data_IF_694546944301
#
_entry.id   IF_694546944301
#
_cell.length_a   1.000
_cell.length_b   1.000
_cell.length_c   1.000
_cell.angle_alpha   90.00
_cell.angle_beta   90.00
_cell.angle_gamma   90.00
#
_symmetry.space_group_name_H-M   'P 1'
#
loop_
_entity.id
_entity.type
_entity.pdbx_description
1 polymer ?
#
# COMPACT_ATOMS: atom_id res chain seq x y z
N UNK A 1 -64.86 7.71 20.49
CA UNK A 1 -63.57 6.60 21.00
C UNK A 1 -62.28 5.94 19.83
N UNK A 2 -61.43 7.04 19.86
CA UNK A 2 -60.56 6.32 18.75
C UNK A 2 -59.15 6.49 20.08
N UNK A 3 -58.48 5.59 19.69
CA UNK A 3 -57.53 5.00 20.64
C UNK A 3 -56.16 5.09 19.48
N UNK A 4 -55.46 6.54 20.02
CA UNK A 4 -54.52 7.57 19.64
C UNK A 4 -53.15 5.97 20.23
N UNK A 5 -52.74 5.28 19.48
CA UNK A 5 -52.15 4.29 19.82
C UNK A 5 -50.78 5.61 19.69
N UNK A 6 -50.09 5.83 20.60
CA UNK A 6 -47.95 6.60 20.29
C UNK A 6 -47.60 5.42 19.85
N UNK A 7 -47.42 5.08 18.99
CA UNK A 7 -45.73 4.28 19.06
C UNK A 7 -44.95 4.98 19.42
N UNK A 8 -44.10 4.58 20.15
CA UNK A 8 -42.97 5.18 21.30
C UNK A 8 -41.67 4.45 19.97
N UNK A 9 -41.18 4.71 19.10
CA UNK A 9 -40.24 4.25 18.84
C UNK A 9 -38.82 4.43 19.42
N UNK A 10 -38.29 3.83 19.88
CA UNK A 10 -36.81 3.72 20.60
C UNK A 10 -36.06 4.05 19.96
N UNK A 11 -35.69 5.15 19.70
CA UNK A 11 -34.69 5.93 19.76
C UNK A 11 -33.69 4.59 20.35
N UNK A 12 -33.06 3.54 18.99
CA UNK A 12 -31.69 2.99 19.58
C UNK A 12 -30.53 4.15 19.30
N UNK A 13 -29.93 4.29 20.53
CA UNK A 13 -28.98 4.89 20.46
C UNK A 13 -27.90 3.91 20.68
N UNK A 14 -27.71 3.60 19.10
CA UNK A 14 -26.52 2.44 19.01
C UNK A 14 -25.36 2.99 19.71
N UNK A 15 -24.72 2.51 20.49
CA UNK A 15 -23.65 2.92 21.26
C UNK A 15 -22.59 3.47 19.92
N UNK A 16 -22.36 5.08 20.27
CA UNK A 16 -21.51 5.64 19.45
C UNK A 16 -19.75 4.50 19.41
N UNK A 17 -19.44 3.50 19.14
CA UNK A 17 -18.06 2.56 19.19
C UNK A 17 -17.23 4.23 19.30
N UNK A 18 -17.13 4.03 20.30
CA UNK A 18 -15.63 4.80 20.63
C UNK A 18 -15.14 4.88 19.36
N UNK A 19 -14.37 6.19 18.75
CA UNK A 19 -14.17 6.00 17.36
C UNK A 19 -12.83 5.45 17.45
N UNK A 20 -12.35 4.48 16.98
CA UNK A 20 -11.30 3.48 17.08
C UNK A 20 -10.03 4.40 16.20
N UNK A 21 -9.13 4.85 17.81
CA UNK A 21 -8.08 5.71 17.22
C UNK A 21 -6.76 4.97 16.70
N UNK A 22 -6.43 5.75 15.75
CA UNK A 22 -5.09 5.17 15.00
C UNK A 22 -3.81 5.95 15.53
N UNK A 23 -2.90 6.14 15.65
CA UNK A 23 -1.41 6.58 15.64
C UNK A 23 -1.64 7.45 14.18
N UNK A 24 -1.14 8.77 13.89
CA UNK A 24 -1.24 9.79 12.74
C UNK A 24 -0.03 10.40 12.65
N UNK A 25 0.60 9.97 12.24
CA UNK A 25 2.18 10.13 12.04
C UNK A 25 2.96 9.89 11.15
N UNK A 26 4.04 10.55 10.40
CA UNK A 26 5.13 10.19 9.29
C UNK A 26 6.50 10.51 9.59
N UNK A 27 7.60 9.93 9.69
CA UNK A 27 8.44 10.48 9.59
C UNK A 27 9.04 11.89 9.12
N UNK A 28 9.98 13.05 9.18
CA UNK A 28 9.59 14.47 8.70
C UNK A 28 10.47 13.87 7.21
N UNK A 29 11.06 12.90 6.77
CA UNK A 29 11.96 12.73 5.35
C UNK A 29 10.64 12.34 4.37
N UNK A 30 9.42 11.71 5.10
CA UNK A 30 8.02 11.12 3.88
C UNK A 30 7.71 12.75 3.73
N UNK A 31 7.41 13.83 4.44
CA UNK A 31 6.60 15.53 3.47
C UNK A 31 6.97 15.53 2.62
N UNK A 32 8.33 15.24 1.91
CA UNK A 32 8.77 16.23 0.77
C UNK A 32 8.83 14.67 0.01
N UNK A 33 8.94 13.24 0.43
CA UNK A 33 9.00 12.43 -0.39
C UNK A 33 8.11 11.46 -0.10
N UNK A 34 6.60 12.05 -0.28
CA UNK A 34 5.52 11.11 -0.13
C UNK A 34 5.54 9.79 -1.30
N UNK A 35 5.57 9.90 -2.09
CA UNK A 35 5.90 8.78 -2.62
C UNK A 35 6.20 7.57 -2.80
N UNK A 36 7.57 7.64 -1.64
CA UNK A 36 8.43 6.53 -0.94
C UNK A 36 7.02 5.70 -0.70
N UNK A 37 6.07 5.99 0.07
CA UNK A 37 4.86 5.29 0.97
C UNK A 37 4.34 4.32 -0.12
N UNK A 38 4.23 4.54 -1.29
CA UNK A 38 3.16 4.06 -2.87
C UNK A 38 2.23 4.26 -2.08
N UNK A 39 1.22 5.54 -1.47
CA UNK A 39 0.27 5.70 -1.40
C UNK A 39 -0.20 7.31 -2.69
N UNK A 40 -1.28 6.59 -3.25
CA UNK A 40 -2.24 7.85 -3.70
C UNK A 40 -1.91 9.65 -2.95
N UNK A 41 -2.35 9.20 -1.94
CA UNK A 41 -3.14 10.37 -0.51
C UNK A 41 -2.33 10.13 -0.01
N UNK A 42 -1.89 11.46 0.19
CA UNK A 42 -1.33 12.34 1.56
C UNK A 42 -2.15 12.96 2.07
N UNK A 43 -2.08 12.64 3.44
CA UNK A 43 -3.74 13.16 4.15
C UNK A 43 -3.40 13.79 4.85
N UNK A 44 -4.88 14.58 4.62
CA UNK A 44 -4.63 16.10 5.35
C UNK A 44 -4.65 16.08 7.06
N UNK A 45 -3.82 17.06 7.61
CA UNK A 45 -3.15 16.89 9.19
C UNK A 45 -1.95 15.85 9.49
N UNK A 46 -1.72 15.41 8.56
CA UNK A 46 -0.56 13.99 9.17
C UNK A 46 0.46 15.15 9.82
N UNK A 47 0.89 14.60 11.12
CA UNK A 47 2.10 14.84 11.52
C UNK A 47 3.49 14.69 11.28
N UNK A 48 4.07 15.92 11.34
CA UNK A 48 5.72 14.77 10.74
C UNK A 48 6.46 15.06 11.55
N UNK A 49 6.99 13.93 12.25
CA UNK A 49 7.93 14.06 13.38
C UNK A 49 8.52 12.87 13.68
N UNK A 50 9.65 13.19 14.62
CA UNK A 50 10.80 12.09 14.42
C UNK A 50 9.92 11.02 15.88
N UNK A 51 9.63 11.56 16.79
CA UNK A 51 8.85 11.02 17.93
C UNK A 51 7.75 9.77 17.06
N UNK A 52 7.54 9.74 15.40
CA UNK A 52 6.61 8.84 15.03
C UNK A 52 7.09 7.13 14.71
N UNK A 53 8.55 7.39 15.51
CA UNK A 53 8.83 6.31 15.72
C UNK A 53 8.92 5.53 17.27
N UNK A 54 8.09 6.05 17.67
CA UNK A 54 8.26 5.30 19.76
C UNK A 54 6.77 4.83 19.88
N UNK A 55 5.57 5.48 19.12
CA UNK A 55 3.99 5.05 19.03
C UNK A 55 3.91 5.03 20.83
N UNK A 56 4.52 5.85 20.99
CA UNK A 56 3.39 6.13 22.87
C UNK A 56 3.20 7.80 22.81
N UNK A 57 3.35 8.59 21.98
CA UNK A 57 3.51 9.94 21.80
C UNK A 57 1.26 10.10 21.60
N UNK A 58 0.41 10.36 22.54
CA UNK A 58 -0.68 10.49 22.56
C UNK A 58 -1.58 11.62 21.98
N UNK A 59 -0.76 12.92 21.48
CA UNK A 59 -1.24 14.41 20.45
C UNK A 59 -0.93 13.41 18.91
N UNK A 60 -0.46 12.13 18.89
CA UNK A 60 -0.60 11.96 17.55
C UNK A 60 -1.45 10.92 17.05
N UNK A 61 -2.55 11.11 18.04
CA UNK A 61 -3.96 10.41 17.52
C UNK A 61 -5.30 10.51 16.86
N UNK A 62 -5.32 9.81 15.99
CA UNK A 62 -7.03 10.11 14.95
C UNK A 62 -7.88 9.34 15.02
N UNK A 63 -9.00 9.71 15.53
CA UNK A 63 -10.52 8.89 15.17
C UNK A 63 -10.02 8.21 13.83
N UNK A 64 -10.54 6.89 13.37
CA UNK A 64 -10.29 6.46 12.17
C UNK A 64 -12.01 6.28 11.89
N UNK A 65 -12.35 6.51 10.63
CA UNK A 65 -13.84 5.65 10.78
C UNK A 65 -14.33 4.75 10.60
N UNK A 66 -12.82 3.90 9.84
CA UNK A 66 -12.81 2.73 9.14
C UNK A 66 -12.51 1.07 10.18
N UNK A 67 -12.44 1.69 11.10
CA UNK A 67 -11.03 1.02 12.70
C UNK A 67 -10.52 0.47 12.24
N UNK A 68 -9.70 0.95 10.63
CA UNK A 68 -8.11 0.04 10.25
C UNK A 68 -7.39 0.95 10.77
N UNK A 69 -6.21 0.65 11.57
CA UNK A 69 -4.92 1.17 11.37
C UNK A 69 -4.20 0.74 10.64
N UNK A 70 -2.94 1.35 10.11
CA UNK A 70 -1.98 0.94 9.38
C UNK A 70 -0.79 1.87 10.21
N UNK A 71 0.36 0.79 10.01
CA UNK A 71 1.85 0.87 10.17
C UNK A 71 3.06 0.55 8.97
N UNK A 72 3.80 1.06 9.14
CA UNK A 72 4.81 1.11 8.16
C UNK A 72 6.12 1.34 8.17
N UNK A 73 7.38 0.74 7.78
CA UNK A 73 8.84 1.08 8.27
C UNK A 73 9.24 1.05 6.54
N UNK A 74 10.23 2.41 6.27
CA UNK A 74 10.46 2.52 5.13
C UNK A 74 11.88 3.72 5.07
N UNK A 75 12.46 2.31 4.53
CA UNK A 75 13.89 2.62 4.45
C UNK A 75 14.18 3.97 3.14
N UNK A 76 14.74 4.83 3.65
CA UNK A 76 15.15 6.00 2.71
C UNK A 76 16.60 7.10 3.61
N UNK A 77 17.13 7.17 2.95
CA UNK A 77 18.32 8.01 3.38
C UNK A 77 18.92 7.73 4.22
N UNK A 78 19.67 6.23 4.27
CA UNK A 78 20.33 4.74 5.39
C UNK A 78 19.48 4.97 6.45
N UNK A 79 18.48 6.04 7.09
CA UNK A 79 17.53 5.34 8.07
C UNK A 79 16.04 5.12 7.84
N UNK A 80 15.42 4.22 8.79
CA UNK A 80 14.48 3.90 8.80
C UNK A 80 13.07 4.86 8.77
N UNK A 81 12.21 5.05 8.35
CA UNK A 81 11.21 6.51 8.26
C UNK A 81 10.15 5.09 8.56
N UNK A 82 8.84 6.07 9.45
CA UNK A 82 7.68 5.04 10.05
C UNK A 82 6.54 6.56 9.37
N UNK A 83 5.66 5.32 9.29
CA UNK A 83 4.37 6.11 8.54
C UNK A 83 2.85 5.34 9.21
N UNK A 84 2.32 6.08 9.92
CA UNK A 84 1.39 5.80 10.92
C UNK A 84 -0.36 6.23 10.09
N UNK A 85 -1.05 5.36 10.63
CA UNK A 85 -2.50 6.37 10.16
C UNK A 85 -3.74 5.61 10.29
N UNK A 86 -4.79 6.21 10.11
CA UNK A 86 -6.29 5.70 9.38
C UNK A 86 -5.64 4.98 7.91
N UNK A 87 -5.80 3.64 7.79
CA UNK A 87 -5.82 3.17 6.70
C UNK A 87 -6.50 3.78 5.50
N UNK A 88 -8.11 4.07 5.90
CA UNK A 88 -8.93 4.54 4.48
C UNK A 88 -8.17 5.88 4.17
N UNK A 89 -7.50 6.95 4.86
CA UNK A 89 -7.17 7.97 4.89
C UNK A 89 -6.11 8.31 3.56
N UNK A 90 -4.98 6.76 3.53
CA UNK A 90 -4.06 6.71 2.71
C UNK A 90 -4.85 6.87 1.25
N UNK A 91 -5.78 6.17 0.95
CA UNK A 91 -6.72 5.43 -0.35
C UNK A 91 -7.48 6.79 -0.77
N UNK A 92 -7.17 7.29 -2.14
CA UNK A 92 -8.37 7.67 -3.05
C UNK A 92 -9.30 6.97 -2.61
N UNK A 93 -10.40 7.94 -2.94
CA UNK A 93 -12.09 7.92 -2.75
C UNK A 93 -12.78 6.62 -4.26
N UNK A 94 -12.06 6.98 -5.66
CA UNK A 94 -11.92 6.03 -6.49
C UNK A 94 -11.50 4.38 -6.63
N UNK A 95 -11.10 4.15 -5.07
CA UNK A 95 -10.27 2.57 -4.93
C UNK A 95 -11.39 2.21 -4.22
N UNK A 96 -12.74 1.36 -5.31
CA UNK A 96 -13.47 0.31 -4.76
C UNK A 96 -12.62 -0.65 -3.31
N UNK A 97 -12.90 -0.22 -2.42
CA UNK A 97 -12.03 -1.05 -1.40
C UNK A 97 -12.79 -1.99 -0.95
N UNK A 98 -12.39 -3.05 -1.72
CA UNK A 98 -12.98 -4.46 -1.09
C UNK A 98 -12.02 -4.33 0.27
N UNK A 99 -13.07 -4.40 1.23
CA UNK A 99 -13.08 -4.36 3.05
C UNK A 99 -12.29 -5.49 3.17
N UNK A 100 -10.90 -6.27 2.24
CA UNK A 100 -10.57 -7.61 2.81
C UNK A 100 -9.66 -7.43 4.03
N UNK A 101 -9.52 -6.46 5.02
CA UNK A 101 -9.17 -6.23 6.17
C UNK A 101 -10.06 -6.38 7.09
N UNK A 102 -11.18 -7.31 6.83
CA UNK A 102 -11.95 -7.62 8.46
C UNK A 102 -11.01 -8.45 8.91
N UNK A 103 -9.98 -9.22 8.88
CA UNK A 103 -9.55 -10.35 9.86
C UNK A 103 -9.16 -9.95 11.50
N UNK A 104 -9.89 -10.44 12.18
CA UNK A 104 -10.03 -10.11 13.25
C UNK A 104 -8.08 -10.12 13.92
N UNK A 105 -7.35 -10.42 13.12
CA UNK A 105 -5.83 -10.38 13.62
C UNK A 105 -5.23 -9.42 12.76
N UNK A 106 -4.27 -8.91 12.88
CA UNK A 106 -3.34 -7.87 12.25
C UNK A 106 -2.67 -8.58 11.34
N UNK A 107 -2.52 -8.34 9.84
CA UNK A 107 -2.16 -8.74 9.01
C UNK A 107 -0.32 -7.67 9.08
N UNK A 108 1.07 -8.68 9.09
CA UNK A 108 1.98 -7.83 8.99
C UNK A 108 2.82 -8.55 8.19
N UNK A 109 3.45 -8.05 6.82
CA UNK A 109 4.31 -8.87 6.11
C UNK A 109 5.92 -7.59 6.03
N UNK A 110 7.14 -8.25 6.06
CA UNK A 110 8.19 -7.69 5.99
C UNK A 110 9.04 -8.15 5.11
N UNK A 111 9.95 -7.51 4.24
CA UNK A 111 11.06 -7.77 3.16
C UNK A 111 12.19 -7.48 3.26
N UNK A 112 13.01 -7.87 2.84
CA UNK A 112 14.73 -7.22 2.75
C UNK A 112 14.79 -6.44 1.19
N UNK A 113 15.45 -4.84 1.60
CA UNK A 113 15.49 -4.84 -0.24
C UNK A 113 17.32 -5.67 -0.74
N UNK A 114 17.03 -5.26 -1.84
CA UNK A 114 18.59 -6.08 -2.15
C UNK A 114 19.75 -5.54 -2.23
N UNK A 115 21.01 -6.16 -2.13
CA UNK A 115 22.48 -6.16 -1.69
C UNK A 115 22.74 -4.59 -2.41
N UNK A 116 23.06 -3.46 -1.38
CA UNK A 116 22.98 -2.05 -1.37
C UNK A 116 22.43 -1.15 -1.36
N UNK A 117 21.31 -1.63 -0.46
CA UNK A 117 20.62 -0.32 0.19
C UNK A 117 20.38 -1.29 1.39
N UNK A 118 20.91 0.19 2.32
CA UNK A 118 21.57 -0.14 3.76
C UNK A 118 20.43 1.21 4.58
N UNK A 119 20.60 0.84 5.83
CA UNK A 119 20.28 1.76 6.98
C UNK A 119 21.39 1.60 7.80
N UNK A 120 21.52 2.94 8.68
CA UNK A 120 22.41 3.26 9.93
C UNK A 120 21.62 3.52 10.66
N UNK A 121 21.95 3.20 12.08
CA UNK A 121 21.17 3.46 13.28
C UNK A 121 21.69 4.47 14.16
N UNK A 122 20.89 5.77 13.51
CA UNK A 122 21.37 7.46 13.89
C UNK A 122 21.80 7.07 15.35
N UNK A 123 20.88 6.32 16.18
CA UNK A 123 20.84 6.34 17.84
C UNK A 123 22.16 5.56 18.45
N UNK A 124 23.17 5.23 17.33
CA UNK A 124 24.42 4.69 18.40
C UNK A 124 25.91 5.35 17.16
N UNK A 125 26.23 5.61 17.87
CA UNK A 125 27.62 6.33 17.06
C UNK A 125 28.58 5.19 16.33
N UNK A 126 28.51 5.46 15.71
CA UNK A 126 29.81 4.58 14.38
C UNK A 126 28.83 3.07 14.44
N UNK A 127 27.52 3.28 13.83
CA UNK A 127 27.17 2.07 14.01
C UNK A 127 26.91 1.62 12.22
N UNK A 128 27.83 0.29 11.97
CA UNK A 128 27.59 -0.40 10.87
C UNK A 128 26.47 -0.15 10.12
N UNK A 129 26.66 -0.17 8.63
CA UNK A 129 25.31 -0.49 8.14
C UNK A 129 25.06 -1.34 7.23
N UNK A 130 23.55 -1.85 7.36
CA UNK A 130 22.39 -3.24 8.02
C UNK A 130 21.83 -3.14 6.70
N UNK A 131 21.78 -4.06 6.31
CA UNK A 131 20.54 -4.35 5.04
C UNK A 131 19.36 -3.71 5.34
N UNK A 132 18.93 -2.77 4.37
CA UNK A 132 17.50 -2.49 4.48
C UNK A 132 16.40 -2.97 4.43
N UNK A 133 15.19 -3.23 5.60
CA UNK A 133 14.05 -4.00 5.63
C UNK A 133 13.16 -2.97 5.61
N UNK A 134 12.03 -3.20 4.96
CA UNK A 134 10.80 -2.82 4.74
C UNK A 134 9.49 -3.41 5.92
N UNK A 135 8.89 -3.63 6.43
CA UNK A 135 7.57 -3.76 6.37
C UNK A 135 6.15 -3.08 6.61
N UNK A 136 5.46 -3.59 6.73
CA UNK A 136 3.77 -2.81 6.42
C UNK A 136 2.91 -3.80 7.28
N UNK A 137 2.17 -2.88 8.06
CA UNK A 137 1.21 -4.27 9.12
C UNK A 137 -0.32 -2.67 9.23
N UNK A 138 -1.14 -4.03 8.86
CA UNK A 138 -2.58 -3.61 8.94
C UNK A 138 -3.27 -4.12 10.38
N UNK A 139 -4.11 -3.53 11.15
CA UNK A 139 -4.88 -4.15 12.17
C UNK A 139 -5.90 -3.10 12.64
N UNK A 140 -7.06 -3.67 13.32
CA UNK A 140 -8.00 -3.34 14.34
C UNK A 140 -7.62 -3.10 15.37
N UNK A 141 -7.80 -2.25 15.88
CA UNK A 141 -8.10 -1.93 17.58
C UNK A 141 -8.86 -2.87 18.18
N UNK A 142 -8.03 -3.48 19.47
CA UNK A 142 -8.97 -4.49 20.56
C UNK A 142 -9.64 -3.27 21.29
N UNK A 143 -10.95 -3.56 22.32
CA UNK A 143 -12.22 -3.19 23.14
C UNK A 143 -11.98 -2.25 23.94
N UNK A 144 -10.56 -1.53 23.73
CA UNK A 144 -9.63 -1.02 25.38
C UNK A 144 -8.87 0.12 24.84
N UNK A 145 -9.01 0.57 23.44
CA UNK A 145 -8.35 2.27 23.32
C UNK A 145 -6.75 2.14 23.50
N UNK A 146 -6.21 0.65 23.29
CA UNK A 146 -4.95 0.58 22.70
C UNK A 146 -4.89 0.64 21.19
N UNK A 147 -4.33 1.64 20.80
CA UNK A 147 -4.02 1.73 19.50
C UNK A 147 -3.06 0.97 18.78
N UNK A 148 -3.84 -0.10 17.33
CA UNK A 148 -2.87 -1.76 17.34
C UNK A 148 -1.77 -1.08 16.44
N UNK A 149 -1.49 -0.10 15.67
CA UNK A 149 -0.26 0.99 14.87
C UNK A 149 0.66 1.19 15.47
N UNK A 150 1.54 0.44 16.61
CA UNK A 150 2.31 0.44 17.37
C UNK A 150 3.42 -0.38 18.02
N UNK A 151 3.27 -1.55 16.52
CA UNK A 151 4.01 -2.45 17.06
C UNK A 151 5.70 -2.54 16.46
N UNK A 152 5.08 -1.55 15.35
CA UNK A 152 6.57 -1.35 14.58
C UNK A 152 7.49 0.01 14.88
N UNK A 153 7.86 -0.30 16.45
CA UNK A 153 8.85 0.77 16.73
C UNK A 153 10.15 0.72 16.71
N UNK A 154 11.28 1.33 16.89
CA UNK A 154 12.55 1.67 17.11
C UNK A 154 13.02 0.61 18.23
N UNK A 155 13.67 0.48 17.75
CA UNK A 155 14.79 -0.80 18.31
C UNK A 155 16.27 -0.94 17.89
N UNK A 156 16.97 -1.19 18.94
CA UNK A 156 18.05 -1.65 17.80
C UNK A 156 18.46 -3.40 17.48
N UNK A 157 17.28 -4.33 18.07
CA UNK A 157 17.43 -5.57 17.21
C UNK A 157 16.66 -5.37 15.64
N UNK A 158 16.11 -4.01 15.39
CA UNK A 158 15.80 -3.59 13.71
C UNK A 158 16.86 -3.97 12.95
N UNK A 159 18.05 -3.42 13.76
CA UNK A 159 19.53 -3.07 12.89
C UNK A 159 20.30 -4.31 13.11
N UNK A 160 20.34 -4.83 14.12
CA UNK A 160 21.84 -6.11 14.11
C UNK A 160 20.49 -7.77 14.15
N UNK A 161 19.42 -7.82 14.18
CA UNK A 161 18.74 -8.69 14.08
C UNK A 161 16.90 -8.74 13.62
N UNK A 162 17.14 -7.97 12.19
CA UNK A 162 15.75 -7.73 11.70
C UNK A 162 14.80 -9.17 11.61
N UNK A 163 15.24 -10.16 11.24
CA UNK A 163 14.06 -11.24 11.36
C UNK A 163 13.64 -11.80 12.81
N UNK A 164 14.93 -11.32 13.68
CA UNK A 164 14.09 -12.12 14.77
C UNK A 164 13.15 -10.62 15.63
N UNK A 165 13.79 -9.15 15.26
CA UNK A 165 12.61 -8.48 15.68
C UNK A 165 11.64 -8.11 15.02
N UNK A 166 11.11 -8.94 13.43
CA UNK A 166 9.78 -8.90 12.92
C UNK A 166 9.20 -9.48 13.33
N UNK A 167 10.07 -11.16 13.47
CA UNK A 167 9.39 -12.13 13.84
C UNK A 167 8.58 -12.09 15.55
N UNK A 168 9.10 -11.48 16.22
CA UNK A 168 8.55 -10.85 17.16
C UNK A 168 7.39 -9.68 18.26
N UNK A 169 7.12 -9.51 16.16
CA UNK A 169 6.13 -8.32 16.52
C UNK A 169 5.13 -9.35 15.40
N UNK A 170 5.33 -10.48 15.04
CA UNK A 170 4.74 -11.32 14.04
C UNK A 170 4.21 -10.64 13.19
N UNK A 171 5.27 -10.51 12.19
CA UNK A 171 5.45 -10.07 11.05
C UNK A 171 5.75 -11.44 10.04
N UNK A 172 5.64 -11.79 8.98
CA UNK A 172 5.50 -12.83 8.51
C UNK A 172 6.84 -12.42 7.16
N UNK A 173 7.57 -13.23 6.81
CA UNK A 173 8.70 -12.84 5.67
C UNK A 173 7.96 -12.95 4.59
N UNK A 174 8.01 -12.02 3.41
CA UNK A 174 7.61 -12.22 2.25
C UNK A 174 8.29 -13.47 1.40
N UNK A 175 7.76 -14.41 0.76
CA UNK A 175 8.24 -15.43 -0.01
C UNK A 175 8.09 -15.10 -1.08
N UNK A 176 9.33 -14.96 -2.13
CA UNK A 176 10.50 -14.29 -3.10
C UNK A 176 9.93 -15.31 -4.18
N UNK A 177 8.90 -14.51 -5.32
CA UNK A 177 8.94 -15.03 -6.41
C UNK A 177 9.65 -14.42 -7.72
N UNK A 178 9.49 -14.66 -8.72
CA UNK A 178 10.26 -14.29 -9.90
C UNK A 178 9.05 -12.67 -10.10
N UNK A 179 9.47 -11.65 -10.59
CA UNK A 179 8.79 -10.63 -11.05
C UNK A 179 9.52 -10.23 -12.40
N UNK A 180 8.45 -9.60 -12.81
CA UNK A 180 9.11 -8.96 -14.83
C UNK A 180 9.59 -7.46 -14.37
N UNK A 181 10.60 -7.44 -14.26
CA UNK A 181 11.53 -6.41 -14.45
C UNK A 181 12.15 -5.47 -15.23
N UNK A 182 11.23 -4.04 -15.68
CA UNK A 182 11.42 -3.29 -16.98
C UNK A 182 10.93 -1.72 -16.96
N UNK A 183 11.84 -0.90 -17.71
CA UNK A 183 10.59 0.42 -17.65
C UNK A 183 10.73 0.59 -19.15
N UNK A 184 9.32 1.66 -19.44
CA UNK A 184 9.27 2.27 -20.80
C UNK A 184 8.46 3.92 -20.40
N UNK A 185 9.56 4.43 -20.64
CA UNK A 185 9.08 6.06 -20.64
C UNK A 185 9.42 6.73 -22.25
N UNK A 186 8.19 7.26 -22.51
CA UNK A 186 8.11 8.54 -23.92
C UNK A 186 8.59 7.80 -25.01
N UNK A 187 8.81 6.27 -25.05
CA UNK A 187 8.99 5.65 -26.84
C UNK A 187 10.51 5.20 -25.46
N UNK A 188 11.44 5.38 -24.86
CA UNK A 188 12.44 4.73 -24.81
C UNK A 188 12.18 3.65 -23.22
N UNK A 189 12.46 2.35 -23.49
CA UNK A 189 13.14 1.49 -22.54
C UNK A 189 12.47 -0.11 -23.17
N UNK A 190 12.66 -0.63 -22.40
CA UNK A 190 12.52 -2.26 -22.41
C UNK A 190 11.25 -3.15 -21.81
N UNK A 191 10.11 -2.52 -21.42
CA UNK A 191 9.20 -2.70 -21.45
C UNK A 191 8.42 -3.54 -22.47
N UNK A 192 8.31 -4.57 -22.58
CA UNK A 192 7.47 -4.99 -24.13
C UNK A 192 6.74 -6.02 -23.89
N UNK A 193 6.00 -6.94 -24.43
CA UNK A 193 5.17 -8.13 -24.43
C UNK A 193 6.61 -9.43 -23.92
N UNK A 194 7.40 -8.74 -24.74
CA UNK A 194 8.96 -10.05 -25.06
C UNK A 194 9.63 -9.84 -24.21
N UNK A 195 9.25 -9.09 -22.89
CA UNK A 195 10.73 -8.62 -21.65
C UNK A 195 10.79 -10.13 -21.00
N UNK A 196 12.19 -10.50 -20.76
CA UNK A 196 12.30 -11.58 -19.85
C UNK A 196 13.25 -11.27 -18.66
N UNK A 197 13.19 -10.07 -18.47
CA UNK A 197 14.12 -9.83 -17.43
C UNK A 197 13.39 -9.87 -16.14
N UNK A 198 14.17 -10.48 -15.46
CA UNK A 198 12.94 -10.64 -14.13
C UNK A 198 13.84 -10.16 -12.91
N UNK A 199 13.17 -9.76 -11.78
CA UNK A 199 13.94 -9.33 -10.30
C UNK A 199 13.02 -10.49 -9.27
N UNK A 200 13.76 -10.61 -8.25
CA UNK A 200 13.29 -11.42 -7.20
C UNK A 200 12.82 -10.97 -6.02
N UNK A 201 11.67 -10.66 -5.49
CA UNK A 201 11.06 -10.48 -4.00
C UNK A 201 9.55 -10.89 -3.80
N UNK A 202 8.63 -10.71 -2.53
CA UNK A 202 7.60 -11.40 -2.14
C UNK A 202 6.29 -10.96 -3.09
N UNK A 203 6.51 -9.29 -3.45
CA UNK A 203 5.62 -8.98 -4.31
C UNK A 203 6.09 -8.13 -5.65
N UNK A 204 5.23 -8.63 -6.48
CA UNK A 204 5.89 -7.75 -8.02
C UNK A 204 4.83 -6.68 -8.07
N UNK A 205 5.32 -5.82 -8.52
CA UNK A 205 5.20 -4.57 -8.79
C UNK A 205 4.72 -3.71 -10.43
N UNK A 206 3.66 -3.29 -10.38
CA UNK A 206 3.24 -2.60 -12.20
C UNK A 206 2.17 -1.10 -12.01
N UNK A 207 3.36 -0.45 -12.28
CA UNK A 207 3.37 0.73 -12.89
C UNK A 207 2.73 1.14 -14.39
N UNK A 208 1.36 1.38 -14.43
CA UNK A 208 1.31 2.10 -15.88
C UNK A 208 0.29 3.05 -15.87
N UNK A 209 0.78 4.14 -16.89
CA UNK A 209 0.29 4.98 -16.70
C UNK A 209 0.54 6.32 -17.70
N UNK A 210 0.32 7.31 -17.96
CA UNK A 210 0.73 8.18 -18.08
C UNK A 210 1.71 9.77 -17.48
N UNK A 211 2.53 10.07 -17.92
CA UNK A 211 3.13 11.27 -17.34
C UNK A 211 2.98 11.94 -18.46
N UNK A 212 2.99 13.66 -18.38
CA UNK A 212 2.67 14.49 -19.68
C UNK A 212 2.24 13.95 -20.75
N UNK A 213 1.16 12.89 -20.85
CA UNK A 213 0.42 12.56 -21.99
C UNK A 213 1.24 11.36 -22.46
N UNK A 214 2.41 11.18 -22.19
CA UNK A 214 3.34 10.13 -22.32
C UNK A 214 3.25 8.87 -21.55
N UNK A 215 2.94 8.02 -22.46
CA UNK A 215 3.11 6.52 -21.56
C UNK A 215 4.07 6.31 -20.62
N UNK A 216 3.89 5.62 -19.83
CA UNK A 216 4.71 5.07 -18.70
C UNK A 216 4.38 3.57 -18.21
N UNK A 217 5.74 2.78 -18.69
CA UNK A 217 5.06 1.89 -17.49
C UNK A 217 6.28 1.26 -16.63
N UNK A 218 6.22 0.61 -15.81
CA UNK A 218 7.42 0.51 -14.71
C UNK A 218 6.93 -0.94 -13.85
N UNK A 219 7.71 -1.98 -13.99
CA UNK A 219 7.56 -3.22 -13.32
C UNK A 219 8.92 -3.05 -12.22
N UNK A 220 8.80 -3.84 -11.30
CA UNK A 220 9.90 -4.00 -10.58
C UNK A 220 9.35 -5.26 -9.14
N UNK A 221 10.44 -5.43 -8.60
CA UNK A 221 10.16 -5.77 -7.20
C UNK A 221 9.70 -5.36 -6.28
N UNK A 222 8.90 -5.46 -5.20
CA UNK A 222 8.53 -5.30 -3.87
C UNK A 222 9.16 -6.25 -2.57
N UNK A 223 10.02 -5.55 -1.89
CA UNK A 223 9.87 -6.16 -0.65
C UNK A 223 8.77 -6.04 0.51
N UNK A 224 7.81 -5.13 0.53
CA UNK A 224 6.74 -4.96 1.50
C UNK A 224 5.58 -3.96 0.16
N UNK A 225 3.89 -4.56 0.53
CA UNK A 225 3.20 -4.14 0.06
C UNK A 225 2.47 -3.17 0.80
N UNK A 226 2.39 -2.28 0.51
CA UNK A 226 1.48 -1.15 1.29
C UNK A 226 -0.15 -1.39 1.33
N UNK A 227 -0.74 -2.67 0.42
CA UNK A 227 -2.37 -3.08 0.09
C UNK A 227 -2.20 -4.29 0.84
N UNK A 228 -3.74 -4.60 1.48
CA UNK A 228 -3.85 -5.81 1.53
C UNK A 228 -4.40 -6.88 0.71
N UNK A 229 -3.14 -7.51 0.28
CA UNK A 229 -3.45 -8.40 -1.08
C UNK A 229 -3.16 -7.60 -2.23
N UNK A 230 -3.38 -8.32 -3.21
CA UNK A 230 -3.23 -8.53 -4.83
C UNK A 230 -4.26 -7.30 -5.22
N UNK A 231 -3.82 -5.93 -5.45
CA UNK A 231 -4.95 -4.70 -5.83
C UNK A 231 -3.91 -3.45 -6.40
N UNK A 232 -4.88 -3.10 -7.62
CA UNK A 232 -4.36 -2.12 -7.87
C UNK A 232 -5.37 -0.83 -7.89
N UNK A 233 -4.44 0.13 -7.09
CA UNK A 233 -5.23 1.54 -6.86
C UNK A 233 -4.22 2.52 -8.39
N UNK A 234 -5.48 3.46 -8.34
CA UNK A 234 -5.15 4.51 -9.39
C UNK A 234 -4.70 6.04 -8.58
N UNK A 235 -3.40 6.14 -9.20
CA UNK A 235 -2.68 6.94 -8.30
C UNK A 235 -2.70 8.37 -9.27
N UNK A 236 -3.45 9.51 -9.34
CA UNK A 236 -3.75 10.70 -10.07
C UNK A 236 -2.77 11.87 -9.01
N UNK A 237 -1.86 12.70 -9.50
CA UNK A 237 -1.57 13.72 -9.06
C UNK A 237 -0.65 14.56 -9.67
N UNK A 238 -0.24 15.71 -9.53
CA UNK A 238 0.44 16.28 -10.02
C UNK A 238 1.81 16.69 -9.68
N UNK A 239 2.70 16.63 -10.22
CA UNK A 239 4.29 16.74 -9.16
C UNK A 239 5.26 17.80 -10.22
N UNK A 240 5.24 18.66 -8.95
CA UNK A 240 6.39 19.95 -9.18
C UNK A 240 7.46 19.32 -9.73
N UNK A 241 8.01 19.61 -10.82
CA UNK A 241 9.67 19.25 -11.72
C UNK A 241 10.29 21.03 -11.99
N UNK A 242 11.29 21.16 -11.00
CA UNK A 242 12.34 22.25 -11.30
C UNK A 242 13.39 21.68 -12.94
N UNK A 243 12.80 22.53 -13.49
CA UNK A 243 13.77 22.80 -14.62
C UNK A 243 14.41 24.38 -15.14
N UNK A 244 15.66 24.10 -14.80
CA UNK A 244 16.83 25.74 -15.12
C UNK A 244 15.76 26.88 -14.44
N UNK A 245 15.14 26.62 -12.96
CA UNK A 245 15.22 27.77 -12.49
C UNK A 245 13.18 27.93 -12.73
N UNK A 246 12.56 27.06 -13.45
CA UNK A 246 11.21 26.90 -13.67
C UNK A 246 10.82 25.89 -13.23
N UNK A 247 9.50 25.62 -12.25
CA UNK A 247 9.03 24.77 -11.98
C UNK A 247 7.65 24.67 -12.56
N UNK A 248 7.61 23.26 -13.52
CA UNK A 248 6.79 22.85 -14.11
C UNK A 248 5.78 21.69 -13.46
N UNK A 249 4.30 21.90 -13.45
CA UNK A 249 3.50 20.94 -13.33
C UNK A 249 3.56 19.95 -14.15
N UNK A 250 3.87 18.66 -13.77
CA UNK A 250 3.63 17.80 -14.89
C UNK A 250 2.27 16.99 -14.29
N UNK A 251 1.24 16.63 -14.49
CA UNK A 251 0.44 15.79 -14.31
C UNK A 251 0.56 13.83 -14.26
N UNK A 252 0.56 13.42 -14.13
CA UNK A 252 0.90 11.82 -13.56
C UNK A 252 -0.24 11.10 -12.94
N UNK A 253 -0.72 10.21 -14.03
CA UNK A 253 -1.78 9.27 -13.61
C UNK A 253 -1.36 7.87 -13.94
N UNK A 254 -1.35 6.81 -13.05
CA UNK A 254 -0.71 5.48 -13.14
C UNK A 254 -1.84 4.65 -12.73
N UNK A 255 -1.82 3.53 -12.68
CA UNK A 255 -2.49 2.22 -12.21
C UNK A 255 -0.97 1.75 -11.41
N UNK A 256 -1.04 1.77 -10.09
CA UNK A 256 -0.20 1.08 -9.21
C UNK A 256 -0.74 0.02 -8.26
N UNK A 257 0.02 -1.46 -8.98
CA UNK A 257 -0.79 -2.68 -8.97
C UNK A 257 0.13 -3.45 -8.36
N UNK A 258 0.02 -4.15 -7.10
CA UNK A 258 0.97 -5.11 -6.37
C UNK A 258 -0.05 -6.55 -6.46
N UNK A 259 1.44 -7.45 -6.89
CA UNK A 259 0.93 -9.11 -6.86
C UNK A 259 1.44 -9.84 -5.89
N UNK A 260 0.90 -11.28 -5.72
CA UNK A 260 1.83 -12.22 -5.22
C UNK A 260 2.01 -13.47 -6.54
N UNK A 261 3.25 -14.07 -6.10
CA UNK A 261 3.51 -15.28 -7.02
C UNK A 261 4.27 -15.24 -8.52
N UNK A 262 4.59 -15.93 -9.21
CA UNK A 262 5.76 -15.96 -10.12
C UNK A 262 4.77 -15.43 -11.84
N UNK A 263 5.38 -13.88 -11.56
CA UNK A 263 5.21 -13.29 -12.90
C UNK A 263 3.61 -13.02 -12.93
N UNK A 264 3.41 -12.43 -11.83
CA UNK A 264 2.01 -12.09 -11.18
C UNK A 264 1.70 -10.51 -12.01
N UNK A 265 2.84 -10.05 -12.20
CA UNK A 265 2.74 -8.24 -12.88
C UNK A 265 2.98 -8.72 -14.44
N UNK A 266 2.35 -9.52 -15.47
CA UNK A 266 2.64 -9.39 -16.98
C UNK A 266 2.69 -8.29 -17.88
N UNK A 267 3.45 -8.45 -18.87
CA UNK A 267 3.29 -8.00 -20.05
C UNK A 267 1.80 -7.66 -20.50
N UNK A 268 1.04 -6.94 -20.19
CA UNK A 268 -0.31 -6.41 -21.37
C UNK A 268 -0.56 -5.22 -20.56
N UNK A 269 -0.32 -4.80 -21.87
CA UNK A 269 -1.86 -3.68 -22.37
C UNK A 269 -2.54 -4.41 -23.60
N UNK A 270 -3.58 -5.14 -22.70
CA UNK A 270 -4.85 -5.91 -22.81
C UNK A 270 -5.67 -6.46 -22.11
N UNK A 271 -6.30 -5.82 -21.34
CA UNK A 271 -7.74 -6.04 -20.32
C UNK A 271 -8.46 -7.78 -20.52
N UNK A 272 -7.46 -8.29 -20.13
CA UNK A 272 -8.33 -9.83 -20.96
C UNK A 272 -9.11 -10.50 -20.44
N UNK A 273 -10.23 -8.90 -19.82
CA UNK A 273 -11.48 -9.49 -19.40
C UNK A 273 -12.90 -9.13 -21.17
N UNK A 274 -12.21 -8.06 -21.82
CA UNK A 274 -12.90 -7.70 -22.65
C UNK A 274 -12.69 -8.66 -23.90
N UNK A 275 -12.18 -9.56 -24.21
CA UNK A 275 -11.83 -11.25 -25.25
C UNK A 275 -12.86 -12.07 -24.54
N UNK A 276 -13.38 -12.53 -23.44
CA UNK A 276 -14.09 -13.50 -22.91
C UNK A 276 -15.46 -12.64 -23.39
N UNK A 277 -15.93 -11.68 -23.10
CA UNK A 277 -17.18 -11.24 -23.41
C UNK A 277 -17.70 -10.96 -24.41
N UNK A 278 -16.71 -10.91 -25.73
CA UNK A 278 -16.82 -10.79 -26.88
C UNK A 278 -17.14 -12.58 -27.65
N UNK A 279 -16.77 -13.74 -27.22
CA UNK A 279 -16.51 -14.74 -27.72
C UNK A 279 -17.54 -15.68 -27.17
N UNK A 280 -18.35 -15.49 -25.80
CA UNK A 280 -19.34 -16.03 -25.58
C UNK A 280 -21.06 -15.99 -26.16
N UNK A 281 -21.16 -14.63 -27.02
CA UNK A 281 -22.18 -14.43 -28.22
C UNK A 281 -22.33 -14.58 -29.48
N UNK A 282 -20.76 -15.20 -29.68
CA UNK A 282 -20.28 -16.18 -30.93
C UNK A 282 -20.66 -17.21 -30.81
N UNK A 283 -20.23 -17.98 -29.98
CA UNK A 283 -20.41 -19.70 -29.76
C UNK A 283 -21.97 -19.70 -29.31
N UNK A 284 -22.48 -18.86 -28.80
CA UNK A 284 -24.35 -19.41 -29.26
C UNK A 284 -24.86 -19.24 -30.33
N UNK A 285 -24.07 -19.23 -31.81
CA UNK A 285 -24.82 -19.14 -32.91
C UNK A 285 -24.01 -20.34 -33.64
N UNK A 286 -23.92 -20.85 -33.11
CA UNK A 286 -23.46 -22.58 -33.78
C UNK A 286 -23.35 -23.62 -32.97
N UNK A 287 -24.62 -23.72 -31.89
CA UNK A 287 -25.36 -24.49 -31.69
C UNK A 287 -26.47 -24.52 -32.85
N UNK A 288 -26.26 -25.98 -33.77
CA UNK A 288 -27.73 -26.09 -34.38
C UNK A 288 -28.47 -26.97 -33.43
N UNK A 289 -30.10 -26.20 -32.91
CA UNK A 289 -31.38 -27.02 -32.21
C UNK A 289 -31.32 -27.97 -33.36
N UNK A 290 -31.06 -29.33 -33.09
CA UNK A 290 -31.53 -30.61 -33.81
C UNK A 290 -32.44 -31.30 -33.13
N UNK A 291 -33.81 -30.79 -32.84
CA UNK A 291 -34.77 -31.17 -32.06
C UNK A 291 -35.89 -31.53 -33.40
N UNK A 292 -36.15 -32.21 -34.06
CA UNK A 292 -37.34 -32.38 -34.50
C UNK A 292 -37.89 -34.06 -34.97
N UNK A 293 -38.89 -34.52 -34.30
CA UNK A 293 -39.83 -35.85 -34.48
C UNK A 293 -39.26 -36.82 -34.09
#
# INVERSE_FOLDING_TARGET
MQSMTYLLLPLLCLPLTAADNCFFCASPDLEENWQLTNFAVRPEGIKYTESCSTGTETALKKPCASGVCYEALIPFNNKVNYLRGCYADFLNTATNYTSSVVAAKPVCNYGAYGTGVTVTDEKKNNAPPSQATTASRWCVNGAAGTMCNNALVYSDNLYTDSTGYFTGKGCVEGTAHNCINCSHFGGAGDCSAATTTTCRAPYCVKYEGYLNGDAVVVRACAPSMPFSGDQCVRIDTTSDFALAGVTLKLPYGADHCYCTGENCNPSSMVSSSLLLSLLLPLLSRFLPFGCSS
#
